data_IF_919451597135
#
_entry.id   IF_919451597135
#
_cell.length_a   1.000
_cell.length_b   1.000
_cell.length_c   1.000
_cell.angle_alpha   90.00
_cell.angle_beta   90.00
_cell.angle_gamma   90.00
#
_symmetry.space_group_name_H-M   'P 1'
#
loop_
_entity.id
_entity.type
_entity.pdbx_description
1 polymer ?
#
# COMPACT_ATOMS: atom_id res chain seq x y z
N UNK A 1 -13.09 -0.54 -17.06
CA UNK A 1 -13.53 1.30 -16.10
C UNK A 1 -11.70 1.06 -15.19
N UNK A 2 -11.53 2.49 -15.62
CA UNK A 2 -10.19 2.75 -14.73
C UNK A 2 -10.82 2.78 -13.06
N UNK A 3 -9.88 2.10 -12.25
CA UNK A 3 -10.55 2.37 -11.14
C UNK A 3 -9.11 2.39 -10.17
N UNK A 4 -8.67 3.01 -9.11
CA UNK A 4 -7.81 2.95 -8.12
C UNK A 4 -7.94 2.04 -6.95
N UNK A 5 -6.97 1.20 -6.88
CA UNK A 5 -7.30 0.47 -5.82
C UNK A 5 -7.05 0.83 -4.54
N UNK A 6 -5.97 2.08 -4.79
CA UNK A 6 -5.85 2.62 -3.22
C UNK A 6 -5.86 4.51 -3.70
N UNK A 7 -7.17 4.85 -3.61
CA UNK A 7 -7.25 6.57 -3.89
C UNK A 7 -6.89 7.21 -3.17
N UNK A 8 -6.54 6.53 -1.72
CA UNK A 8 -6.24 7.42 -0.34
C UNK A 8 -4.81 7.99 -0.23
N UNK A 9 -4.05 7.25 -1.35
CA UNK A 9 -2.74 7.98 -1.82
C UNK A 9 -2.43 9.12 -1.90
N UNK A 10 -3.73 9.94 -3.05
CA UNK A 10 -3.37 10.83 -3.17
C UNK A 10 -3.36 11.97 -1.94
N UNK A 11 -4.16 12.16 -0.83
CA UNK A 11 -4.09 12.62 0.16
C UNK A 11 -2.63 13.21 1.05
N UNK A 12 -1.43 12.43 0.01
CA UNK A 12 -0.08 12.95 0.46
C UNK A 12 0.14 13.85 -0.60
N UNK A 13 -0.28 14.21 -1.67
CA UNK A 13 -0.49 15.72 -2.94
C UNK A 13 0.64 16.63 -1.76
N UNK A 14 -0.02 17.17 -0.64
CA UNK A 14 0.42 18.11 0.01
C UNK A 14 1.84 18.08 0.72
N UNK A 15 2.19 16.57 0.85
CA UNK A 15 3.37 16.44 1.78
C UNK A 15 4.65 16.84 1.78
N UNK A 16 5.01 16.90 0.35
CA UNK A 16 5.97 17.97 0.00
C UNK A 16 5.97 19.37 0.48
N UNK A 17 4.89 19.74 0.03
CA UNK A 17 4.74 21.54 0.39
C UNK A 17 4.91 21.13 2.35
N UNK A 18 4.18 20.84 3.15
CA UNK A 18 3.99 20.39 4.13
C UNK A 18 5.43 20.22 5.02
N UNK A 19 6.10 19.41 4.38
CA UNK A 19 7.03 19.05 4.92
C UNK A 19 8.63 20.59 4.76
N UNK A 20 8.19 20.85 3.58
CA UNK A 20 8.94 22.57 3.12
C UNK A 20 8.45 23.55 4.19
N UNK A 21 7.16 23.20 4.71
CA UNK A 21 6.99 24.43 6.39
C UNK A 21 6.91 23.81 7.19
N UNK A 22 7.43 22.62 7.60
CA UNK A 22 7.27 22.12 8.99
C UNK A 22 8.62 21.81 9.33
N UNK A 23 9.02 21.41 8.53
CA UNK A 23 10.60 20.99 8.75
C UNK A 23 11.75 21.96 8.96
N UNK A 24 13.20 22.09 9.87
CA UNK A 24 13.57 23.35 9.58
C UNK A 24 14.77 23.03 8.41
N UNK A 25 15.33 24.34 8.09
CA UNK A 25 16.12 24.12 6.65
C UNK A 25 17.18 23.20 7.13
N UNK A 26 17.38 22.16 6.01
CA UNK A 26 18.80 21.34 5.86
C UNK A 26 19.95 21.93 6.36
N UNK A 27 20.61 21.54 7.46
CA UNK A 27 21.69 21.78 7.79
C UNK A 27 23.29 21.78 6.69
N UNK A 28 23.74 22.34 6.32
CA UNK A 28 24.51 22.60 5.14
C UNK A 28 25.62 21.33 5.32
N UNK A 29 25.37 20.40 4.81
CA UNK A 29 26.23 19.15 4.94
C UNK A 29 27.90 19.02 3.92
N UNK A 30 28.57 20.58 4.31
CA UNK A 30 29.93 20.61 3.38
C UNK A 30 31.03 20.34 4.40
N UNK A 31 31.86 19.86 3.70
CA UNK A 31 33.44 19.79 4.23
C UNK A 31 34.05 21.23 4.79
N UNK A 32 33.08 21.97 5.93
CA UNK A 32 33.60 23.28 6.72
C UNK A 32 35.07 23.18 6.52
N UNK A 33 35.48 24.02 5.33
CA UNK A 33 37.00 24.48 4.99
C UNK A 33 37.10 25.30 5.64
N UNK A 34 37.92 25.30 7.27
CA UNK A 34 38.22 26.15 8.24
C UNK A 34 39.17 27.28 7.15
N UNK A 35 38.48 28.85 6.58
CA UNK A 35 39.21 29.63 6.72
C UNK A 35 39.40 30.40 7.88
N UNK A 36 40.77 30.64 7.81
CA UNK A 36 41.19 31.76 9.26
C UNK A 36 40.95 33.19 8.70
N UNK A 37 40.69 33.16 7.60
CA UNK A 37 40.21 35.03 7.18
C UNK A 37 39.07 34.74 6.49
N UNK A 38 38.09 34.28 6.17
CA UNK A 38 36.67 33.85 5.87
C UNK A 38 36.09 35.24 6.45
N UNK A 39 36.18 36.41 7.79
CA UNK A 39 36.09 36.69 7.78
C UNK A 39 36.39 38.42 7.44
N UNK A 40 37.66 38.33 6.76
CA UNK A 40 38.48 39.42 5.89
C UNK A 40 37.82 39.09 4.22
N UNK A 41 37.48 37.87 3.80
CA UNK A 41 36.97 37.63 2.71
C UNK A 41 35.43 38.29 2.59
N UNK A 42 35.11 38.02 3.47
CA UNK A 42 33.40 38.46 3.91
C UNK A 42 33.32 39.76 3.28
N UNK A 43 33.42 40.50 2.20
CA UNK A 43 33.18 42.12 2.37
C UNK A 43 31.12 41.93 2.50
N UNK A 44 30.66 42.77 2.59
CA UNK A 44 29.29 43.50 2.49
C UNK A 44 28.25 42.36 1.35
N UNK A 45 28.97 41.76 0.60
CA UNK A 45 28.24 40.79 0.17
C UNK A 45 27.54 39.42 1.00
N UNK A 46 26.19 39.60 1.70
CA UNK A 46 25.29 38.81 1.88
C UNK A 46 25.34 37.27 1.40
N UNK A 47 25.78 36.13 2.42
CA UNK A 47 25.54 34.86 1.41
C UNK A 47 24.91 34.49 0.46
N UNK A 48 24.90 34.42 -0.86
CA UNK A 48 23.88 34.38 -1.45
C UNK A 48 23.48 33.39 -1.55
N UNK A 49 22.64 32.66 -1.63
CA UNK A 49 21.39 31.14 -1.00
C UNK A 49 21.54 31.31 -2.49
N UNK A 50 22.27 30.06 -3.01
CA UNK A 50 21.70 29.63 -4.53
C UNK A 50 20.04 29.26 -4.90
N UNK A 51 19.44 29.88 -5.38
CA UNK A 51 17.98 30.04 -5.53
C UNK A 51 17.91 28.50 -6.12
N UNK A 52 16.96 27.35 -5.81
CA UNK A 52 16.61 26.56 -6.78
C UNK A 52 16.08 26.53 -7.78
N UNK A 53 16.60 26.53 -9.44
CA UNK A 53 16.32 26.32 -10.60
C UNK A 53 15.25 25.65 -11.02
N UNK A 54 14.22 26.96 -11.51
CA UNK A 54 12.97 26.55 -11.56
C UNK A 54 12.63 25.02 -12.35
N UNK A 55 13.40 24.48 -13.30
CA UNK A 55 13.07 23.31 -14.21
C UNK A 55 13.79 21.90 -13.25
N UNK A 56 14.63 22.11 -12.00
CA UNK A 56 14.53 21.38 -10.45
C UNK A 56 13.29 21.28 -10.13
N UNK A 57 12.90 22.36 -9.82
CA UNK A 57 11.51 21.97 -9.12
C UNK A 57 10.46 21.51 -10.07
N UNK A 58 10.12 22.24 -11.16
CA UNK A 58 8.98 21.56 -12.04
C UNK A 58 9.75 19.88 -11.88
N UNK A 59 11.12 19.23 -12.30
CA UNK A 59 11.16 17.88 -12.37
C UNK A 59 10.70 17.15 -11.15
N UNK A 60 11.55 17.84 -9.92
CA UNK A 60 10.65 17.03 -8.81
C UNK A 60 8.89 16.90 -8.49
N UNK A 61 8.50 17.86 -8.76
CA UNK A 61 6.68 17.89 -8.94
C UNK A 61 6.08 16.97 -9.44
N UNK A 62 6.86 16.92 -10.71
CA UNK A 62 6.64 16.14 -11.95
C UNK A 62 6.95 14.11 -11.10
N UNK A 63 7.88 14.50 -10.90
CA UNK A 63 8.27 13.01 -10.25
C UNK A 63 7.83 12.69 -9.13
N UNK A 64 6.97 13.39 -8.21
CA UNK A 64 6.09 13.48 -6.95
C UNK A 64 4.63 13.23 -7.46
N UNK A 65 4.07 13.36 -8.72
CA UNK A 65 2.93 13.75 -8.94
C UNK A 65 3.05 12.12 -10.11
N UNK A 66 4.03 11.58 -10.27
CA UNK A 66 4.24 9.97 -10.84
C UNK A 66 4.29 9.46 -10.10
N UNK A 67 4.83 9.26 -8.97
CA UNK A 67 5.16 8.51 -7.39
C UNK A 67 3.80 8.61 -6.92
N UNK A 68 2.87 9.22 -7.21
CA UNK A 68 1.64 9.11 -6.41
C UNK A 68 0.67 8.60 -7.35
N UNK A 69 1.12 8.80 -8.64
CA UNK A 69 -0.22 7.92 -9.64
C UNK A 69 0.23 6.56 -9.82
N UNK A 70 1.27 6.25 -9.36
CA UNK A 70 1.77 4.90 -9.22
C UNK A 70 1.38 4.18 -8.40
N UNK A 71 1.62 4.66 -7.11
CA UNK A 71 0.81 4.62 -6.02
C UNK A 71 -0.69 4.32 -5.56
N UNK A 72 -1.34 5.52 -6.38
CA UNK A 72 -2.72 4.68 -6.22
C UNK A 72 -3.02 3.61 -6.81
N UNK A 73 -2.17 3.02 -7.48
CA UNK A 73 -2.64 1.52 -8.42
C UNK A 73 -3.89 1.50 -9.54
N UNK A 74 -3.60 2.83 -10.57
CA UNK A 74 -4.91 2.49 -10.98
C UNK A 74 -4.34 1.19 -12.35
N UNK A 75 -5.58 0.52 -11.94
CA UNK A 75 -6.55 -0.62 -12.59
C UNK A 75 -7.21 -0.50 -13.28
N UNK A 76 -7.14 -1.31 -14.72
CA UNK A 76 -8.55 -1.35 -15.91
C UNK A 76 -9.61 -2.75 -15.72
N UNK A 77 -10.30 -2.63 -14.79
CA UNK A 77 -11.50 -3.89 -14.07
C UNK A 77 -11.91 -3.93 -15.62
N UNK A 78 -12.03 -5.44 -16.24
CA UNK A 78 -12.66 -5.94 -17.27
C UNK A 78 -14.20 -5.37 -16.49
N UNK A 79 -15.10 -6.56 -17.45
CA UNK A 79 -16.99 -6.85 -16.55
C UNK A 79 -16.37 -7.64 -15.16
N UNK A 80 -17.54 -7.71 -15.07
CA UNK A 80 -17.24 -8.88 -13.51
C UNK A 80 -17.70 -10.37 -14.24
N UNK A 81 -16.67 -11.19 -13.82
CA UNK A 81 -16.85 -12.29 -14.51
C UNK A 81 -17.98 -13.03 -13.02
N UNK A 82 -18.93 -13.53 -14.07
CA UNK A 82 -20.28 -14.90 -13.30
C UNK A 82 -18.80 -15.75 -12.62
N UNK A 83 -18.96 -15.47 -11.11
CA UNK A 83 -18.69 -16.23 -10.20
C UNK A 83 -19.35 -17.94 -10.64
N UNK A 84 -18.72 -18.94 -11.17
CA UNK A 84 -19.77 -20.42 -12.08
C UNK A 84 -19.84 -20.43 -10.36
N UNK A 85 -21.39 -20.33 -10.20
CA UNK A 85 -21.91 -21.05 -9.44
C UNK A 85 -22.20 -22.86 -9.49
N UNK A 86 -20.93 -23.33 -9.13
CA UNK A 86 -20.31 -24.59 -9.58
C UNK A 86 -22.18 -25.06 -8.27
N UNK A 87 -22.99 -26.10 -9.03
CA UNK A 87 -24.15 -26.82 -8.19
C UNK A 87 -23.01 -28.22 -8.25
N UNK A 88 -22.29 -27.93 -7.22
CA UNK A 88 -22.04 -29.48 -6.99
C UNK A 88 -22.58 -30.54 -6.90
N UNK A 89 -22.62 -31.62 -7.81
CA UNK A 89 -23.06 -32.90 -7.28
C UNK A 89 -22.49 -33.58 -6.54
N UNK A 90 -23.01 -33.40 -5.67
CA UNK A 90 -22.58 -34.45 -4.34
C UNK A 90 -23.55 -35.97 -4.55
N UNK A 91 -22.53 -36.88 -4.52
CA UNK A 91 -23.18 -38.21 -4.30
C UNK A 91 -22.67 -38.71 -2.85
N UNK A 92 -23.44 -38.70 -2.05
CA UNK A 92 -23.19 -39.48 -0.39
C UNK A 92 -23.45 -40.83 -0.60
N UNK A 93 -22.69 -41.43 -0.54
CA UNK A 93 -22.65 -43.54 -0.24
C UNK A 93 -22.84 -43.31 1.13
N UNK A 94 -23.79 -44.03 1.82
CA UNK A 94 -24.18 -44.12 3.14
C UNK A 94 -23.95 -46.09 3.37
N UNK A 95 -23.52 -46.41 4.19
CA UNK A 95 -23.20 -47.82 4.57
C UNK A 95 -24.02 -48.09 5.07
N UNK A 96 -24.95 -49.04 5.17
CA UNK A 96 -26.44 -49.75 6.00
C UNK A 96 -26.17 -51.23 6.56
N UNK A 97 -24.38 -51.39 6.61
CA UNK A 97 -24.06 -53.02 7.30
C UNK A 97 -24.23 -52.96 8.59
N UNK A 98 -24.87 -54.15 9.29
CA UNK A 98 -24.94 -54.44 10.44
C UNK A 98 -24.22 -54.16 11.62
N UNK A 99 -23.50 -53.78 11.30
CA UNK A 99 -22.35 -52.75 11.93
C UNK A 99 -22.89 -51.24 12.44
N UNK A 100 -23.38 -50.62 11.54
CA UNK A 100 -23.97 -49.63 11.58
C UNK A 100 -25.08 -49.54 12.41
N UNK A 101 -25.65 -50.41 13.18
CA UNK A 101 -26.28 -50.32 14.27
C UNK A 101 -26.15 -50.91 15.59
N UNK A 102 -24.54 -50.75 15.84
CA UNK A 102 -24.50 -50.66 17.12
C UNK A 102 -24.42 -49.23 17.62
N UNK A 103 -24.69 -49.36 18.93
CA UNK A 103 -24.83 -47.87 19.09
C UNK A 103 -23.49 -47.68 20.64
N UNK A 104 -22.64 -47.21 19.90
CA UNK A 104 -21.06 -47.01 20.21
C UNK A 104 -21.13 -45.54 19.92
N UNK A 105 -22.17 -44.83 19.71
CA UNK A 105 -21.65 -43.23 19.46
C UNK A 105 -22.26 -42.55 20.73
N UNK A 106 -21.70 -41.23 20.57
CA UNK A 106 -21.72 -40.25 22.01
C UNK A 106 -23.20 -40.40 22.15
N UNK A 107 -24.02 -40.54 23.51
CA UNK A 107 -25.53 -40.87 23.56
C UNK A 107 -26.40 -41.94 23.15
N UNK A 108 -25.43 -42.76 22.96
CA UNK A 108 -26.18 -44.50 22.93
C UNK A 108 -26.80 -44.09 21.46
N UNK A 109 -26.32 -43.06 20.36
CA UNK A 109 -27.40 -43.15 19.43
C UNK A 109 -26.06 -44.62 18.45
N UNK A 110 -26.67 -44.90 17.33
CA UNK A 110 -26.07 -46.27 16.72
C UNK A 110 -25.72 -45.16 15.62
N UNK A 111 -24.42 -45.53 14.69
CA UNK A 111 -23.73 -45.18 13.31
C UNK A 111 -24.83 -44.36 12.80
N UNK A 112 -25.70 -45.07 12.30
CA UNK A 112 -26.40 -44.56 11.42
C UNK A 112 -27.62 -43.59 11.39
N UNK A 113 -27.96 -43.34 12.83
CA UNK A 113 -28.65 -42.29 13.27
C UNK A 113 -27.86 -40.97 13.02
N UNK A 114 -26.37 -40.93 13.62
CA UNK A 114 -26.19 -39.84 13.66
C UNK A 114 -25.75 -38.90 12.02
N UNK A 115 -25.34 -40.59 10.70
CA UNK A 115 -25.30 -39.72 9.66
C UNK A 115 -26.36 -39.44 8.96
N UNK A 116 -27.64 -39.88 9.34
CA UNK A 116 -29.41 -39.11 8.63
C UNK A 116 -29.60 -38.20 9.68
N UNK A 117 -29.00 -36.94 10.92
CA UNK A 117 -29.28 -36.04 11.61
C UNK A 117 -28.59 -34.69 10.75
#
# INVERSE_FOLDING_TARGET
MIDFAWPWMLLFLPLPWLLARLLPPARPHGAALFLPFAASLAGDAAPTVRATPRARKVLFTLVWLLLLAAAARPQWLGDPEAVPSTGRRLLLAVDVSGSMAIEDMAGGYNRLQVVQK
#
